data_IF_902391374286
#
_entry.id   IF_902391374286
#
_cell.length_a   1.000
_cell.length_b   1.000
_cell.length_c   1.000
_cell.angle_alpha   90.00
_cell.angle_beta   90.00
_cell.angle_gamma   90.00
#
_symmetry.space_group_name_H-M   'P 1'
#
loop_
_entity.id
_entity.type
_entity.pdbx_description
1 polymer ?
#
# COMPACT_ATOMS: atom_id res chain seq x y z
N UNK A 1 12.73 -23.59 20.34
CA UNK A 1 12.64 -23.18 18.55
C UNK A 1 11.44 -23.86 18.37
N UNK A 2 10.34 -24.17 18.87
CA UNK A 2 8.90 -24.50 18.92
C UNK A 2 8.01 -23.59 19.52
N UNK A 3 8.63 -22.97 20.10
CA UNK A 3 7.92 -21.56 21.05
C UNK A 3 7.47 -20.32 19.98
N UNK A 4 8.87 -20.26 19.10
CA UNK A 4 8.16 -18.92 18.43
C UNK A 4 7.58 -18.93 17.27
N UNK A 5 7.32 -20.24 17.05
CA UNK A 5 6.15 -20.55 16.02
C UNK A 5 4.56 -20.29 16.62
N UNK A 6 4.50 -20.81 17.67
CA UNK A 6 3.49 -20.90 18.46
C UNK A 6 2.67 -19.01 19.12
N UNK A 7 3.80 -18.67 19.26
CA UNK A 7 4.45 -16.56 19.67
C UNK A 7 3.62 -16.49 18.07
N UNK A 8 3.61 -16.43 17.46
CA UNK A 8 3.81 -15.50 15.75
C UNK A 8 2.62 -16.31 15.48
N UNK A 9 1.87 -17.63 15.79
CA UNK A 9 0.37 -18.02 15.72
C UNK A 9 -0.16 -17.37 16.51
N UNK A 10 -0.24 -16.91 17.81
CA UNK A 10 -0.95 -16.82 18.92
C UNK A 10 -1.23 -14.94 18.42
N UNK A 11 -0.46 -13.93 18.13
CA UNK A 11 -0.18 -12.67 17.74
C UNK A 11 -0.96 -12.77 16.87
N UNK A 12 -0.87 -13.65 15.49
CA UNK A 12 -1.21 -13.36 14.33
C UNK A 12 -3.52 -13.75 14.42
N UNK A 13 -3.34 -14.75 15.47
CA UNK A 13 -4.77 -14.78 15.47
C UNK A 13 -5.28 -13.71 16.21
N UNK A 14 -4.39 -13.03 17.59
CA UNK A 14 -4.91 -11.37 17.96
C UNK A 14 -5.30 -10.66 16.97
N UNK A 15 -4.59 -10.47 15.89
CA UNK A 15 -4.95 -9.18 15.01
C UNK A 15 -5.86 -9.88 14.03
N UNK A 16 -6.30 -10.84 14.09
CA UNK A 16 -7.32 -11.44 13.08
C UNK A 16 -8.31 -10.97 14.02
N UNK A 17 -8.40 -11.29 15.11
CA UNK A 17 -9.80 -11.19 16.22
C UNK A 17 -9.96 -9.96 16.13
N UNK A 18 -9.31 -8.96 16.39
CA UNK A 18 -8.84 -7.52 16.63
C UNK A 18 -9.84 -6.80 15.17
N UNK A 19 -9.16 -6.92 14.13
CA UNK A 19 -9.52 -6.86 12.71
C UNK A 19 -10.83 -6.92 12.54
N UNK A 20 -11.32 -8.26 12.81
CA UNK A 20 -13.18 -8.57 13.35
C UNK A 20 -13.96 -7.68 13.87
N UNK A 21 -13.08 -7.00 14.30
CA UNK A 21 -13.96 -6.53 15.30
C UNK A 21 -14.67 -7.07 16.33
N UNK A 22 -13.81 -7.76 17.17
CA UNK A 22 -14.23 -9.33 17.94
C UNK A 22 -15.49 -9.95 17.71
N UNK A 23 -16.10 -9.95 17.21
CA UNK A 23 -16.94 -11.12 16.09
C UNK A 23 -17.01 -12.57 17.45
N UNK A 24 -17.55 -12.37 18.13
CA UNK A 24 -17.67 -13.60 19.23
C UNK A 24 -18.11 -14.81 18.54
N UNK A 25 -17.54 -15.64 17.53
CA UNK A 25 -17.85 -16.42 16.69
C UNK A 25 -16.86 -17.89 16.17
N UNK A 26 -15.57 -17.22 16.26
CA UNK A 26 -14.75 -18.37 15.04
C UNK A 26 -13.23 -18.14 15.38
N UNK A 27 -12.63 -18.30 16.99
CA UNK A 27 -11.89 -18.65 17.07
C UNK A 27 -10.88 -19.57 16.64
N UNK A 28 -11.43 -21.06 16.89
CA UNK A 28 -10.63 -21.78 15.87
C UNK A 28 -10.19 -21.44 14.67
N UNK A 29 -11.03 -20.75 13.91
CA UNK A 29 -11.11 -20.66 12.29
C UNK A 29 -9.77 -19.09 12.11
N UNK A 30 -9.91 -18.39 13.02
CA UNK A 30 -8.67 -17.48 13.16
C UNK A 30 -7.45 -17.89 14.00
N UNK A 31 -7.47 -19.04 14.44
CA UNK A 31 -6.25 -19.62 14.79
C UNK A 31 -5.98 -20.67 14.12
N UNK A 32 -6.47 -21.46 12.86
CA UNK A 32 -6.09 -22.27 12.14
C UNK A 32 -5.96 -21.25 10.65
N UNK A 33 -6.35 -19.92 10.61
CA UNK A 33 -5.59 -19.07 9.70
C UNK A 33 -4.52 -18.62 9.97
N UNK A 34 -4.00 -18.41 11.08
CA UNK A 34 -2.87 -18.02 11.76
C UNK A 34 -2.02 -18.89 11.49
N UNK A 35 -1.91 -20.28 11.51
CA UNK A 35 -1.49 -21.33 11.62
C UNK A 35 -0.84 -21.16 10.42
N UNK A 36 -1.60 -21.41 9.30
CA UNK A 36 -1.56 -21.66 8.12
C UNK A 36 -0.66 -20.57 7.46
N UNK A 37 -1.04 -19.29 8.09
CA UNK A 37 -0.04 -18.03 7.27
C UNK A 37 1.11 -18.20 7.72
N UNK A 38 1.67 -18.47 8.96
CA UNK A 38 2.45 -19.00 9.83
C UNK A 38 4.14 -19.99 9.25
N UNK A 39 3.02 -20.97 8.75
CA UNK A 39 3.35 -22.03 8.55
C UNK A 39 4.43 -21.96 6.95
N UNK A 40 3.40 -21.10 6.23
CA UNK A 40 3.80 -20.88 4.42
C UNK A 40 4.74 -20.02 4.62
N UNK A 41 5.16 -18.62 5.79
CA UNK A 41 6.16 -17.81 5.83
C UNK A 41 6.97 -18.62 6.80
N UNK A 42 7.24 -19.85 7.41
CA UNK A 42 8.24 -20.69 7.96
C UNK A 42 8.77 -21.75 6.99
N UNK A 43 7.83 -21.64 5.70
CA UNK A 43 8.49 -22.75 4.87
C UNK A 43 8.85 -21.64 3.33
N UNK A 44 8.62 -20.55 3.71
CA UNK A 44 9.90 -19.82 2.88
C UNK A 44 10.81 -19.01 3.59
N UNK A 45 12.08 -19.78 3.07
CA UNK A 45 13.14 -19.90 3.71
C UNK A 45 13.64 -18.17 3.22
N UNK A 46 13.12 -17.31 2.55
CA UNK A 46 13.90 -16.03 1.63
C UNK A 46 12.34 -14.86 2.21
N UNK A 47 12.17 -13.93 2.48
CA UNK A 47 11.30 -12.66 2.15
C UNK A 47 10.00 -12.65 2.08
N UNK A 48 9.12 -12.18 3.53
CA UNK A 48 8.42 -11.85 3.61
C UNK A 48 7.77 -10.74 4.77
N UNK A 49 8.91 -10.47 5.44
CA UNK A 49 8.65 -9.18 6.74
C UNK A 49 10.17 -8.55 6.76
N UNK A 50 10.88 -8.67 5.73
CA UNK A 50 12.22 -7.74 5.28
C UNK A 50 12.35 -7.27 4.64
N UNK A 51 10.98 -7.27 3.93
CA UNK A 51 11.09 -6.31 2.47
C UNK A 51 9.91 -5.50 2.17
N UNK A 52 10.34 -4.37 2.44
CA UNK A 52 9.43 -3.28 2.00
C UNK A 52 7.94 -2.70 2.81
N UNK A 53 8.04 -1.84 3.94
CA UNK A 53 7.39 -0.79 4.12
C UNK A 53 6.63 -0.34 2.62
N UNK A 54 5.92 0.43 2.35
CA UNK A 54 5.45 1.33 1.26
C UNK A 54 5.70 0.47 -0.10
N UNK A 55 4.72 -0.67 -0.57
CA UNK A 55 4.90 -1.03 -2.04
C UNK A 55 3.32 -1.39 -2.70
N UNK A 56 2.71 -1.81 -1.99
CA UNK A 56 1.18 -1.92 -2.23
C UNK A 56 0.45 -0.76 -2.09
N UNK A 57 0.74 0.87 -1.47
CA UNK A 57 -0.38 1.91 -1.50
C UNK A 57 0.48 2.84 -2.38
N UNK A 58 2.10 2.61 -2.82
CA UNK A 58 2.43 3.64 -4.11
C UNK A 58 2.34 3.46 -5.55
N UNK A 59 1.67 2.44 -5.52
CA UNK A 59 0.91 2.35 -6.91
C UNK A 59 -0.17 2.32 -6.78
N UNK A 60 -1.50 1.95 -6.46
CA UNK A 60 -2.68 2.71 -6.53
C UNK A 60 -2.67 4.15 -6.05
N UNK A 61 -2.05 4.82 -5.22
CA UNK A 61 -2.21 6.11 -4.99
C UNK A 61 -1.61 7.06 -6.47
N UNK A 62 -0.35 6.86 -6.33
CA UNK A 62 0.65 7.27 -7.70
C UNK A 62 -0.30 6.95 -8.91
N UNK A 63 -0.94 6.34 -9.13
CA UNK A 63 -1.56 5.92 -10.59
C UNK A 63 -2.83 6.67 -10.21
N UNK A 64 -3.55 7.24 -8.86
CA UNK A 64 -4.79 7.89 -9.09
C UNK A 64 -4.59 9.23 -9.14
N UNK A 65 -3.93 9.54 -8.60
CA UNK A 65 -3.05 11.47 -8.58
C UNK A 65 -2.59 11.59 -10.27
N UNK A 66 -1.56 10.61 -10.82
CA UNK A 66 -1.00 10.76 -11.62
C UNK A 66 -2.33 10.87 -13.16
N UNK A 67 -3.73 10.12 -12.84
CA UNK A 67 -5.02 9.87 -13.56
C UNK A 67 -5.89 11.38 -13.61
N UNK A 68 -5.97 11.58 -12.16
CA UNK A 68 -6.09 12.83 -11.61
C UNK A 68 -6.05 14.23 -11.82
N UNK A 69 -4.43 14.07 -12.34
CA UNK A 69 -3.54 15.58 -12.07
C UNK A 69 -4.11 15.80 -13.79
N UNK A 70 -3.79 14.50 -14.38
CA UNK A 70 -4.15 14.55 -16.14
C UNK A 70 -5.61 14.83 -16.74
N UNK A 71 -6.20 14.29 -15.75
CA UNK A 71 -7.60 14.58 -16.14
C UNK A 71 -8.16 16.29 -16.06
N UNK A 72 -7.75 16.66 -14.68
CA UNK A 72 -8.04 17.95 -13.97
C UNK A 72 -7.19 19.09 -14.86
N UNK A 73 -6.07 18.48 -15.04
CA UNK A 73 -5.34 19.88 -15.76
C UNK A 73 -5.22 19.65 -17.52
N UNK A 74 -5.21 18.30 -17.74
CA UNK A 74 -5.03 18.21 -19.05
C UNK A 74 -3.72 18.45 -19.95
N UNK A 75 -3.14 17.69 -18.95
CA UNK A 75 -1.70 17.21 -19.31
C UNK A 75 -1.54 15.71 -19.45
N UNK A 76 -0.50 15.24 -20.12
CA UNK A 76 -0.60 13.87 -20.37
C UNK A 76 -0.14 13.36 -18.70
N UNK A 77 -0.43 11.76 -18.56
CA UNK A 77 -0.16 11.15 -17.63
C UNK A 77 1.49 10.94 -17.62
N UNK A 78 2.69 11.10 -18.33
CA UNK A 78 4.09 11.71 -18.30
C UNK A 78 4.43 12.28 -17.09
N UNK A 79 3.93 13.48 -18.17
CA UNK A 79 3.72 15.08 -17.58
C UNK A 79 3.65 14.90 -16.52
N UNK A 80 2.45 14.45 -15.59
CA UNK A 80 1.68 14.46 -14.35
C UNK A 80 3.01 13.86 -13.07
N UNK A 81 3.17 12.35 -13.86
CA UNK A 81 4.52 11.68 -13.10
C UNK A 81 5.44 12.47 -12.92
N UNK A 82 6.10 13.32 -13.49
CA UNK A 82 7.55 14.13 -13.99
C UNK A 82 7.19 15.10 -12.54
N UNK A 83 6.09 15.46 -12.70
CA UNK A 83 5.60 16.55 -11.31
C UNK A 83 5.27 15.73 -10.21
N UNK A 84 5.07 14.91 -10.37
CA UNK A 84 4.77 14.25 -8.89
C UNK A 84 6.34 13.53 -8.36
N UNK A 85 7.07 13.30 -9.18
CA UNK A 85 8.20 13.11 -8.81
C UNK A 85 9.40 14.18 -8.60
N UNK A 86 9.03 15.37 -9.55
CA UNK A 86 9.72 16.45 -8.97
C UNK A 86 9.53 16.99 -7.80
N UNK A 87 7.95 17.28 -7.42
CA UNK A 87 7.25 17.98 -6.41
C UNK A 87 6.88 16.85 -4.90
N UNK A 88 6.73 15.95 -5.36
CA UNK A 88 6.60 15.00 -4.62
C UNK A 88 5.00 14.72 -4.03
N UNK A 89 4.58 14.93 -2.05
CA UNK A 89 3.55 14.95 -1.99
C UNK A 89 2.80 16.57 -2.28
N UNK A 90 3.26 17.59 -2.55
CA UNK A 90 3.20 18.80 -2.49
C UNK A 90 2.10 19.09 -3.88
N UNK A 91 0.80 18.96 -3.41
CA UNK A 91 -0.68 18.85 -4.48
C UNK A 91 -0.80 20.13 -5.29
N UNK A 92 -0.43 21.35 -4.22
CA UNK A 92 -0.25 22.48 -4.83
C UNK A 92 0.32 23.08 -5.81
N UNK A 93 1.43 22.89 -5.58
CA UNK A 93 2.66 23.08 -6.59
C UNK A 93 2.84 22.08 -7.70
N UNK A 94 2.06 20.93 -7.59
CA UNK A 94 1.95 20.46 -9.09
C UNK A 94 0.60 20.59 -9.75
N UNK A 95 -0.41 21.01 -9.02
CA UNK A 95 -1.22 21.53 -9.88
C UNK A 95 -1.16 22.70 -10.16
N UNK A 96 0.25 23.62 -9.70
CA UNK A 96 0.51 25.07 -10.31
C UNK A 96 1.66 24.88 -11.30
N UNK A 97 2.12 23.51 -11.42
CA UNK A 97 3.07 23.75 -12.86
C UNK A 97 2.70 22.65 -13.72
N UNK A 98 0.88 21.89 -13.37
CA UNK A 98 0.77 21.42 -14.11
C UNK A 98 -0.23 22.49 -15.68
N UNK A 99 -0.72 23.72 -14.65
CA UNK A 99 -1.59 24.94 -15.55
C UNK A 99 -0.60 25.49 -16.18
N UNK A 100 1.08 25.94 -15.83
CA UNK A 100 1.44 26.36 -16.59
C UNK A 100 1.94 25.93 -17.51
N UNK A 101 2.06 24.24 -17.55
CA UNK A 101 2.68 23.66 -19.17
C UNK A 101 1.39 23.46 -19.65
N UNK A 102 0.14 23.90 -19.70
CA UNK A 102 -0.78 23.92 -20.10
C UNK A 102 -0.56 25.16 -21.20
N UNK A 103 -0.64 26.01 -20.08
CA UNK A 103 -0.94 27.48 -20.46
C UNK A 103 0.58 27.93 -21.75
N UNK A 104 1.56 27.24 -21.51
CA UNK A 104 2.86 27.05 -22.47
C UNK A 104 2.69 26.28 -24.10
N UNK A 105 1.81 25.71 -23.37
CA UNK A 105 1.39 24.42 -25.07
C UNK A 105 0.51 25.17 -25.48
N UNK A 106 -0.44 25.79 -25.02
CA UNK A 106 -1.67 26.39 -25.77
C UNK A 106 -0.87 28.09 -26.76
N UNK A 107 0.07 28.44 -26.13
CA UNK A 107 0.92 29.56 -27.27
C UNK A 107 1.32 29.10 -28.63
#
# INVERSE_FOLDING_TARGET
MGDDRLEKIRQRAYEIWEREGRLFGNHDRHWSQAEAEIDREAALPLTADDALPETRKIASTDILTVEELAMRTGITGDEAQELIDRLGSDRAAIEAAARSLKARRRL
#
